data_IF_929215135791
#
_entry.id   IF_929215135791
#
_cell.length_a   1.000
_cell.length_b   1.000
_cell.length_c   1.000
_cell.angle_alpha   90.00
_cell.angle_beta   90.00
_cell.angle_gamma   90.00
#
_symmetry.space_group_name_H-M   'P 1'
#
loop_
_entity.id
_entity.type
_entity.pdbx_description
1 polymer ?
#
# COMPACT_ATOMS: atom_id res chain seq x y z
N UNK A 1 17.45 -26.35 -2.17
CA UNK A 1 19.04 -25.58 -2.17
C UNK A 1 19.59 -25.15 -3.76
N UNK A 2 18.76 -23.25 -4.11
CA UNK A 2 18.93 -22.92 -5.44
C UNK A 2 20.56 -22.48 -5.30
N UNK A 3 21.51 -22.67 -6.25
CA UNK A 3 22.01 -22.24 -6.58
C UNK A 3 22.19 -21.13 -7.10
N UNK A 4 23.37 -20.11 -7.19
CA UNK A 4 22.72 -18.14 -7.48
C UNK A 4 23.09 -18.33 -8.66
N UNK A 5 22.57 -18.98 -9.70
CA UNK A 5 22.75 -17.99 -11.02
C UNK A 5 21.36 -17.43 -11.42
N UNK A 6 21.36 -15.97 -11.94
CA UNK A 6 20.12 -14.96 -11.47
C UNK A 6 19.27 -15.65 -12.73
N UNK A 7 19.40 -15.93 -13.85
CA UNK A 7 18.64 -16.60 -14.73
C UNK A 7 17.96 -18.12 -14.44
N UNK A 8 18.31 -18.56 -13.34
CA UNK A 8 17.46 -19.64 -12.90
C UNK A 8 16.28 -19.50 -11.47
N UNK A 9 16.72 -18.22 -10.90
CA UNK A 9 16.65 -18.08 -9.68
C UNK A 9 14.37 -17.55 -10.09
N UNK A 10 14.60 -16.97 -11.40
CA UNK A 10 13.29 -16.67 -11.64
C UNK A 10 12.39 -17.76 -11.89
N UNK A 11 12.45 -18.77 -12.69
CA UNK A 11 11.94 -19.74 -13.01
C UNK A 11 11.38 -20.77 -11.54
N UNK A 12 12.34 -20.25 -10.75
CA UNK A 12 12.31 -21.14 -9.70
C UNK A 12 11.17 -20.86 -8.04
N UNK A 13 11.19 -19.26 -8.70
CA UNK A 13 10.26 -18.61 -7.60
C UNK A 13 8.89 -19.02 -8.36
N UNK A 14 8.76 -18.73 -9.92
CA UNK A 14 7.35 -19.25 -10.67
C UNK A 14 7.14 -20.43 -10.17
N UNK A 15 7.58 -21.95 -9.65
CA UNK A 15 7.11 -23.05 -9.53
C UNK A 15 6.95 -22.91 -7.79
N UNK A 16 7.92 -21.96 -7.15
CA UNK A 16 7.45 -22.16 -5.34
C UNK A 16 6.31 -21.66 -5.41
N UNK A 17 5.96 -20.17 -5.87
CA UNK A 17 4.43 -19.59 -5.90
C UNK A 17 2.96 -20.37 -6.57
N UNK A 18 3.17 -21.69 -7.32
CA UNK A 18 2.39 -22.49 -8.30
C UNK A 18 2.02 -23.32 -7.10
N UNK A 19 2.71 -22.88 -5.60
CA UNK A 19 2.00 -24.22 -4.42
C UNK A 19 1.18 -22.98 -3.62
N UNK A 20 1.10 -21.61 -3.88
CA UNK A 20 0.32 -20.90 -3.14
C UNK A 20 0.92 -20.79 -1.97
N UNK A 21 2.19 -20.57 -1.60
CA UNK A 21 3.34 -20.56 -0.79
C UNK A 21 2.67 -18.42 -0.32
N UNK A 22 2.74 -18.42 1.09
CA UNK A 22 2.08 -17.18 1.84
C UNK A 22 3.87 -16.69 2.64
N UNK A 23 4.96 -17.25 2.33
CA UNK A 23 5.79 -16.68 3.20
C UNK A 23 7.15 -17.41 2.54
N UNK A 24 8.27 -16.64 2.62
CA UNK A 24 9.29 -17.08 1.99
C UNK A 24 10.60 -16.91 2.80
N UNK A 25 11.43 -17.57 3.02
CA UNK A 25 12.58 -17.29 3.62
C UNK A 25 14.08 -17.43 2.91
N UNK A 26 14.70 -16.59 2.72
CA UNK A 26 15.95 -15.66 1.70
C UNK A 26 17.33 -16.60 2.80
N UNK A 27 17.81 -16.95 2.05
CA UNK A 27 19.51 -17.56 2.97
C UNK A 27 20.22 -16.12 3.54
N UNK A 28 20.22 -15.68 2.04
CA UNK A 28 20.57 -13.83 1.62
C UNK A 28 20.23 -12.98 1.55
N UNK A 29 20.95 -11.41 1.53
CA UNK A 29 20.23 -10.18 0.94
C UNK A 29 19.98 -10.44 -0.29
N UNK A 30 20.82 -10.72 -1.03
CA UNK A 30 21.47 -11.13 -2.55
C UNK A 30 19.91 -11.86 -3.38
N UNK A 31 19.46 -13.32 -2.34
CA UNK A 31 18.15 -13.54 -3.00
C UNK A 31 16.74 -13.04 -2.47
N UNK A 32 17.13 -12.25 -1.43
CA UNK A 32 16.06 -11.48 -0.79
C UNK A 32 15.30 -10.56 -1.55
N UNK A 33 16.67 -9.59 -2.05
CA UNK A 33 16.37 -8.42 -3.29
C UNK A 33 16.13 -9.25 -4.58
N UNK A 34 16.51 -10.71 -5.01
CA UNK A 34 15.86 -10.72 -6.17
C UNK A 34 14.37 -11.30 -6.69
N UNK A 35 14.07 -11.97 -5.09
CA UNK A 35 12.40 -12.53 -4.83
C UNK A 35 11.68 -10.87 -4.58
N UNK A 36 12.28 -10.02 -4.04
CA UNK A 36 11.81 -8.86 -4.36
C UNK A 36 11.04 -8.34 -5.58
N UNK A 37 12.30 -8.24 -6.40
CA UNK A 37 11.86 -8.03 -8.34
C UNK A 37 10.57 -8.91 -8.51
N UNK A 38 11.28 -10.15 -8.11
CA UNK A 38 10.01 -11.30 -8.76
C UNK A 38 8.72 -11.20 -8.62
N UNK A 39 8.28 -10.73 -6.98
CA UNK A 39 7.03 -10.42 -6.58
C UNK A 39 6.47 -9.10 -7.00
N UNK A 40 7.38 -8.32 -7.18
CA UNK A 40 6.83 -6.93 -7.38
C UNK A 40 6.90 -6.93 -9.36
N UNK A 41 7.46 -7.41 -10.08
CA UNK A 41 6.78 -7.69 -11.34
C UNK A 41 5.63 -8.59 -11.32
N UNK A 42 5.67 -9.40 -10.91
CA UNK A 42 3.90 -10.32 -10.36
C UNK A 42 3.21 -9.42 -9.48
N UNK A 43 3.18 -8.30 -9.64
CA UNK A 43 2.19 -7.39 -8.75
C UNK A 43 1.37 -8.16 -7.51
N UNK A 44 2.99 -9.17 -6.68
CA UNK A 44 2.27 -9.39 -5.82
C UNK A 44 2.95 -8.23 -4.26
N UNK A 45 2.13 -8.28 -3.10
CA UNK A 45 2.35 -7.39 -2.20
C UNK A 45 3.23 -8.12 -0.86
N UNK A 46 4.25 -7.67 -0.74
CA UNK A 46 4.80 -7.66 0.31
C UNK A 46 4.37 -6.67 1.60
N UNK A 47 4.18 -7.08 2.99
CA UNK A 47 4.21 -8.19 3.31
C UNK A 47 2.87 -9.37 3.72
N UNK A 48 1.30 -8.42 2.61
CA UNK A 48 0.25 -8.89 2.31
C UNK A 48 -0.21 -9.96 2.13
N UNK A 49 0.15 -9.96 0.88
CA UNK A 49 0.42 -11.60 0.33
C UNK A 49 1.31 -12.65 0.41
N UNK A 50 2.87 -11.84 0.31
CA UNK A 50 3.97 -12.75 0.70
C UNK A 50 4.84 -12.51 2.19
N UNK A 51 5.24 -12.79 2.67
CA UNK A 51 5.73 -12.58 3.78
C UNK A 51 7.24 -12.74 3.59
N UNK A 52 8.06 -12.05 4.10
CA UNK A 52 9.87 -12.19 3.63
C UNK A 52 10.61 -12.31 4.90
N UNK A 53 11.51 -12.94 4.93
CA UNK A 53 12.31 -13.33 5.91
C UNK A 53 13.91 -13.63 5.32
N UNK A 54 14.85 -12.73 5.82
CA UNK A 54 16.10 -12.63 5.52
C UNK A 54 17.35 -13.40 6.57
N UNK A 55 17.64 -14.48 5.90
CA UNK A 55 18.83 -15.02 6.80
C UNK A 55 20.10 -14.22 7.18
N UNK A 56 20.46 -12.85 6.23
CA UNK A 56 21.35 -11.92 6.39
C UNK A 56 20.88 -10.37 6.76
N UNK A 57 21.65 -9.77 7.74
CA UNK A 57 21.35 -8.52 7.85
C UNK A 57 22.64 -7.44 7.50
N UNK A 58 22.75 -6.66 6.21
CA UNK A 58 23.40 -6.13 5.90
C UNK A 58 22.11 -5.03 5.12
N UNK A 59 23.57 -3.81 4.42
CA UNK A 59 23.04 -2.86 3.71
C UNK A 59 22.18 -2.92 2.99
N UNK A 60 22.24 -3.97 2.30
CA UNK A 60 21.14 -4.88 0.77
C UNK A 60 20.07 -4.90 1.75
N UNK A 61 20.04 -5.53 2.45
CA UNK A 61 18.68 -5.67 3.70
C UNK A 61 17.76 -4.85 3.54
N UNK A 62 18.61 -4.19 4.48
CA UNK A 62 18.05 -2.59 4.50
C UNK A 62 17.32 -1.77 3.86
N UNK A 63 17.83 -1.49 2.72
CA UNK A 63 17.38 -0.84 1.87
C UNK A 63 16.25 -1.14 0.62
N UNK A 64 15.98 -2.22 1.04
CA UNK A 64 14.64 -2.87 0.47
C UNK A 64 13.39 -2.13 0.95
N UNK A 65 12.53 -2.44 0.05
CA UNK A 65 11.01 -1.69 0.49
C UNK A 65 9.93 -2.58 0.15
N UNK A 66 9.07 -3.12 1.35
CA UNK A 66 9.31 -2.58 2.60
C UNK A 66 10.66 -3.54 3.41
N UNK A 67 10.97 -2.51 4.44
CA UNK A 67 12.20 -2.83 4.93
C UNK A 67 12.45 -4.49 5.29
N UNK A 68 13.20 -5.13 4.78
CA UNK A 68 13.43 -6.56 5.08
C UNK A 68 13.57 -7.11 6.72
N UNK A 69 12.58 -7.76 7.47
CA UNK A 69 13.11 -8.92 8.76
C UNK A 69 14.50 -9.83 8.28
N UNK A 70 14.97 -9.49 9.21
CA UNK A 70 16.51 -10.24 8.87
C UNK A 70 16.94 -10.75 9.98
N UNK A 71 17.50 -11.84 9.94
CA UNK A 71 18.62 -12.80 11.31
C UNK A 71 19.95 -12.80 11.34
N UNK A 72 20.64 -12.07 11.87
CA UNK A 72 22.14 -12.23 12.29
C UNK A 72 22.43 -12.93 12.94
N UNK A 73 23.39 -13.65 12.59
CA UNK A 73 23.96 -14.63 13.11
C UNK A 73 25.78 -13.80 13.78
N UNK A 74 25.68 -14.10 15.00
CA UNK A 74 26.48 -13.25 15.30
C UNK A 74 27.88 -14.27 15.59
N UNK A 75 28.40 -13.93 14.03
CA UNK A 75 29.84 -14.69 13.67
C UNK A 75 30.88 -14.58 14.51
N UNK A 76 31.23 -13.30 14.83
CA UNK A 76 32.17 -13.08 15.81
C UNK A 76 32.27 -13.43 17.19
N UNK A 77 31.04 -13.37 17.96
CA UNK A 77 30.84 -14.47 19.35
C UNK A 77 30.85 -16.10 18.69
N UNK A 78 30.66 -16.55 17.73
CA UNK A 78 30.52 -17.81 17.17
C UNK A 78 32.02 -18.34 17.14
N UNK A 79 32.78 -17.31 16.60
CA UNK A 79 34.59 -17.61 16.03
C UNK A 79 35.49 -17.62 17.77
N UNK A 80 34.82 -16.59 18.35
CA UNK A 80 35.61 -16.69 19.49
C UNK A 80 35.35 -17.83 20.22
N UNK A 81 33.98 -18.03 20.45
CA UNK A 81 33.35 -19.16 21.73
C UNK A 81 34.49 -20.10 20.66
N UNK A 82 34.41 -21.10 19.40
CA UNK A 82 34.60 -21.72 18.89
C UNK A 82 36.39 -21.83 19.07
N UNK A 83 37.15 -20.69 18.63
CA UNK A 83 38.85 -21.00 19.23
C UNK A 83 39.15 -20.65 20.61
N UNK A 84 38.23 -20.43 21.54
CA UNK A 84 38.43 -21.00 23.44
C UNK A 84 37.74 -21.92 23.95
N UNK A 85 37.09 -23.36 22.87
CA UNK A 85 36.77 -23.80 23.47
C UNK A 85 37.82 -24.76 23.21
N UNK A 86 38.14 -24.51 21.57
CA UNK A 86 39.82 -25.77 21.15
C UNK A 86 40.48 -25.09 21.67
N UNK A 87 41.16 -24.07 22.48
CA UNK A 87 42.09 -23.77 23.70
C UNK A 87 41.94 -24.29 24.68
N UNK A 88 40.79 -24.07 25.48
CA UNK A 88 40.57 -25.04 26.89
C UNK A 88 40.65 -26.81 26.02
N UNK A 89 39.97 -26.90 25.24
CA UNK A 89 40.48 -28.65 24.87
C UNK A 89 42.04 -29.14 24.86
N UNK A 90 42.81 -27.98 24.37
CA UNK A 90 44.60 -28.36 24.34
C UNK A 90 45.04 -28.09 25.35
N UNK A 91 44.82 -27.17 26.11
CA UNK A 91 45.44 -26.72 27.66
C UNK A 91 45.26 -27.44 28.76
N UNK A 92 43.81 -27.92 28.88
CA UNK A 92 43.74 -28.36 30.23
C UNK A 92 42.58 -30.17 29.65
N UNK A 93 42.78 -30.82 28.51
CA UNK A 93 41.79 -32.05 28.34
C UNK A 93 40.50 -31.53 28.67
N UNK A 94 39.81 -30.49 28.66
CA UNK A 94 38.36 -30.45 29.09
C UNK A 94 37.77 -31.40 28.50
N UNK A 95 36.57 -32.46 28.88
CA UNK A 95 35.29 -32.40 28.14
C UNK A 95 34.78 -31.40 27.45
N UNK A 96 34.45 -31.61 26.02
CA UNK A 96 33.70 -30.83 25.46
C UNK A 96 32.62 -30.51 25.42
N UNK A 97 31.90 -29.70 25.46
CA UNK A 97 30.16 -29.47 25.42
C UNK A 97 29.96 -30.07 24.72
N UNK A 98 28.81 -30.94 24.28
CA UNK A 98 28.04 -31.73 23.13
C UNK A 98 27.36 -30.68 22.31
N UNK A 99 27.47 -29.66 22.57
CA UNK A 99 26.43 -28.61 21.56
C UNK A 99 27.07 -26.87 22.31
N UNK A 100 26.98 -26.01 21.61
CA UNK A 100 26.92 -24.30 22.02
C UNK A 100 26.29 -23.87 21.43
N UNK A 101 25.33 -23.41 21.93
CA UNK A 101 24.00 -22.74 21.09
C UNK A 101 24.31 -20.89 21.69
N UNK A 102 24.69 -20.25 20.41
CA UNK A 102 24.39 -18.69 20.26
C UNK A 102 22.98 -18.19 20.15
N UNK A 103 22.47 -16.78 20.27
CA UNK A 103 21.31 -16.61 20.20
C UNK A 103 21.56 -15.65 18.92
N UNK A 104 20.95 -16.10 17.74
CA UNK A 104 20.77 -15.08 16.27
C UNK A 104 20.11 -13.37 16.73
N UNK A 105 20.35 -12.27 16.39
CA UNK A 105 19.48 -11.11 16.64
C UNK A 105 19.16 -10.94 15.12
N UNK A 106 17.86 -10.35 15.85
CA UNK A 106 16.64 -10.32 14.87
C UNK A 106 16.20 -8.75 14.63
N UNK A 107 16.65 -8.36 12.82
CA UNK A 107 15.98 -7.08 13.07
C UNK A 107 14.69 -7.19 12.40
N UNK A 108 14.05 -6.45 12.81
CA UNK A 108 12.64 -6.07 12.87
C UNK A 108 12.36 -5.13 11.46
N UNK A 109 11.81 -5.76 10.06
CA UNK A 109 11.63 -4.72 8.84
C UNK A 109 9.96 -4.87 9.11
N UNK A 110 9.88 -4.35 7.55
CA UNK A 110 7.53 -4.71 7.73
C UNK A 110 7.62 -5.83 6.98
N UNK A 111 8.32 -6.06 6.35
CA UNK A 111 8.38 -7.74 5.06
C UNK A 111 7.45 -9.05 5.82
N UNK A 112 6.79 -8.68 7.38
CA UNK A 112 6.38 -9.89 7.78
C UNK A 112 5.19 -9.67 7.94
N UNK A 113 3.65 -10.48 7.62
CA UNK A 113 2.35 -10.61 8.49
C UNK A 113 2.04 -11.82 9.06
N UNK A 114 1.20 -11.62 9.96
CA UNK A 114 0.59 -12.86 10.54
C UNK A 114 -0.45 -13.57 9.46
N UNK A 115 0.06 -15.20 9.33
CA UNK A 115 -0.54 -16.05 8.31
C UNK A 115 -1.84 -16.23 8.80
N UNK A 116 -2.84 -15.88 7.46
CA UNK A 116 -3.98 -16.13 7.43
C UNK A 116 -4.87 -14.48 7.71
N UNK A 117 -4.07 -13.23 7.80
CA UNK A 117 -4.57 -11.98 8.32
C UNK A 117 -4.79 -11.71 6.63
N UNK A 118 -5.22 -12.39 5.81
CA UNK A 118 -6.30 -12.25 4.55
C UNK A 118 -6.48 -10.67 4.91
N UNK A 119 -6.04 -9.79 4.52
CA UNK A 119 -6.49 -8.14 5.05
C UNK A 119 -7.67 -8.51 3.56
N UNK A 120 -8.97 -7.62 4.35
CA UNK A 120 -10.12 -7.99 3.40
C UNK A 120 -9.66 -7.11 2.48
N UNK A 121 -9.80 -7.40 0.84
CA UNK A 121 -9.61 -6.62 -0.38
C UNK A 121 -10.90 -5.61 -0.36
N UNK A 122 -10.42 -4.34 -0.51
CA UNK A 122 -11.57 -3.56 -0.70
C UNK A 122 -11.23 -2.36 -2.10
N UNK A 123 -12.26 -2.49 -3.17
CA UNK A 123 -11.65 -1.55 -4.06
C UNK A 123 -13.15 -0.30 -3.74
N UNK A 124 -12.22 0.69 -3.80
CA UNK A 124 -12.60 2.73 -3.87
C UNK A 124 -13.12 3.42 -5.16
N UNK A 125 -13.79 2.91 -5.46
CA UNK A 125 -14.43 3.87 -6.74
C UNK A 125 -15.33 4.93 -6.84
N UNK A 126 -14.42 6.39 -6.77
CA UNK A 126 -15.25 7.50 -6.52
C UNK A 126 -14.37 8.69 -6.86
N UNK A 127 -15.27 9.58 -6.74
CA UNK A 127 -14.55 11.10 -7.02
C UNK A 127 -12.91 11.45 -6.15
N UNK A 128 -12.38 12.12 -6.51
CA UNK A 128 -11.26 12.69 -5.84
C UNK A 128 -11.18 13.82 -6.14
N UNK A 129 -11.06 14.41 -4.91
CA UNK A 129 -10.72 15.86 -4.86
C UNK A 129 -9.80 16.38 -4.02
N UNK A 130 -9.17 17.69 -4.16
CA UNK A 130 -8.38 18.68 -3.10
C UNK A 130 -9.82 19.83 -2.21
N UNK A 131 -9.76 19.63 -1.50
CA UNK A 131 -10.68 20.20 -0.31
C UNK A 131 -10.67 21.35 0.50
N UNK A 132 -10.83 23.01 -0.08
CA UNK A 132 -10.18 23.84 0.20
C UNK A 132 -10.99 24.30 1.78
N UNK A 133 -10.77 24.72 3.09
CA UNK A 133 -12.10 24.87 3.76
C UNK A 133 -11.71 26.36 4.11
N UNK A 134 -12.06 26.64 4.32
CA UNK A 134 -12.38 28.34 4.27
C UNK A 134 -13.09 28.62 5.48
N UNK A 135 -12.41 29.24 6.78
CA UNK A 135 -12.89 29.16 8.24
C UNK A 135 -13.49 31.21 8.17
N UNK A 136 -14.77 30.95 7.94
CA UNK A 136 -15.38 32.51 8.32
C UNK A 136 -16.50 32.76 9.40
N UNK A 137 -16.87 34.10 9.56
CA UNK A 137 -17.55 34.57 11.15
C UNK A 137 -19.15 34.31 10.30
N UNK A 138 -19.36 34.32 9.10
CA UNK A 138 -20.53 33.64 8.41
C UNK A 138 -20.52 33.33 6.70
N UNK A 139 -21.76 32.89 5.76
CA UNK A 139 -21.50 32.94 4.44
C UNK A 139 -21.78 34.12 4.07
N UNK A 140 -21.59 34.60 3.08
CA UNK A 140 -21.09 36.03 2.55
C UNK A 140 -22.53 36.54 1.59
N UNK A 141 -23.55 37.20 2.01
CA UNK A 141 -24.34 37.68 1.17
C UNK A 141 -24.18 38.24 -0.25
N UNK A 142 -25.17 37.97 -1.44
CA UNK A 142 -24.48 38.57 -2.51
C UNK A 142 -23.66 40.19 -2.81
N UNK A 143 -22.49 39.72 -3.28
CA UNK A 143 -21.98 41.20 -3.49
C UNK A 143 -21.12 41.56 -1.93
N UNK A 144 -20.96 40.78 -1.00
CA UNK A 144 -20.55 40.99 0.08
C UNK A 144 -19.11 40.87 0.37
N UNK A 145 -18.11 41.05 0.65
CA UNK A 145 -16.61 41.08 1.09
C UNK A 145 -16.46 40.43 2.43
N UNK A 146 -16.17 39.11 2.55
CA UNK A 146 -15.85 38.67 3.55
C UNK A 146 -14.07 38.56 3.90
N UNK A 147 -13.42 38.43 5.48
CA UNK A 147 -12.53 38.38 5.52
C UNK A 147 -12.39 36.67 5.58
N UNK A 148 -11.54 35.51 5.29
CA UNK A 148 -11.34 34.30 6.18
C UNK A 148 -10.43 34.64 6.80
N UNK A 149 -10.69 33.91 8.10
CA UNK A 149 -10.02 33.91 9.88
C UNK A 149 -8.98 32.24 9.36
N UNK A 150 -8.98 31.73 8.70
CA UNK A 150 -8.21 30.83 8.37
C UNK A 150 -8.48 29.93 6.62
N UNK A 151 -7.43 29.67 5.95
CA UNK A 151 -7.49 28.31 4.95
C UNK A 151 -6.52 27.73 4.76
N UNK A 152 -7.09 26.03 4.49
CA UNK A 152 -6.19 24.50 4.64
C UNK A 152 -6.94 23.98 2.98
N UNK A 153 -5.54 23.25 2.88
CA UNK A 153 -5.99 22.48 2.02
C UNK A 153 -5.96 20.81 2.34
N UNK A 154 -6.78 19.91 1.84
CA UNK A 154 -6.60 18.77 2.01
C UNK A 154 -7.41 17.76 1.25
N UNK A 155 -6.44 16.40 0.65
CA UNK A 155 -6.97 15.27 -0.22
C UNK A 155 -8.34 14.76 0.53
N UNK A 156 -9.74 14.92 -0.12
CA UNK A 156 -10.54 14.74 0.38
C UNK A 156 -11.55 13.94 -1.32
N UNK A 157 -13.20 14.05 -0.79
CA UNK A 157 -13.95 13.55 -1.80
C UNK A 157 -13.85 12.59 -1.10
N UNK A 158 -15.41 11.64 -1.70
CA UNK A 158 -16.04 10.54 -0.74
C UNK A 158 -15.32 9.34 -1.46
N UNK A 159 -14.10 9.28 -2.38
CA UNK A 159 -13.15 8.44 -2.97
C UNK A 159 -11.97 8.14 -1.84
N UNK A 160 -11.50 9.14 -1.86
CA UNK A 160 -10.28 9.70 -1.14
C UNK A 160 -10.85 9.25 0.62
N UNK A 161 -11.85 9.91 1.04
CA UNK A 161 -12.50 9.28 2.51
C UNK A 161 -12.57 8.23 2.66
N UNK A 162 -13.05 7.16 1.77
CA UNK A 162 -13.13 5.75 2.36
C UNK A 162 -12.28 4.99 1.88
N UNK A 163 -11.36 5.32 0.81
CA UNK A 163 -10.08 4.71 0.75
C UNK A 163 -8.88 4.50 2.01
N UNK A 164 -9.00 5.98 2.61
CA UNK A 164 -8.20 6.31 3.48
C UNK A 164 -8.52 5.73 4.97
N UNK A 165 -9.78 5.78 5.03
CA UNK A 165 -10.44 5.20 6.04
C UNK A 165 -10.88 3.55 5.99
N UNK A 166 -10.59 2.89 4.80
CA UNK A 166 -10.52 1.47 4.73
C UNK A 166 -9.53 1.12 5.24
N UNK A 167 -8.14 1.71 4.26
CA UNK A 167 -6.83 1.48 4.47
C UNK A 167 -6.01 2.01 6.20
N UNK A 168 -6.98 2.64 7.11
CA UNK A 168 -6.62 2.95 8.28
C UNK A 168 -6.84 1.84 9.29
N UNK A 169 -8.45 0.66 8.77
CA UNK A 169 -8.98 -0.08 9.49
C UNK A 169 -8.25 -1.06 9.22
N UNK A 170 -7.19 -1.11 7.69
CA UNK A 170 -6.69 -2.24 8.20
C UNK A 170 -6.63 -3.40 6.97
N UNK A 171 -7.22 -2.42 5.99
CA UNK A 171 -7.65 -3.07 4.57
C UNK A 171 -6.67 -2.88 3.62
N UNK A 172 -6.65 -4.37 2.89
CA UNK A 172 -6.17 -4.07 1.66
C UNK A 172 -6.51 -3.25 0.54
N UNK A 173 -6.18 -1.88 -0.11
CA UNK A 173 -7.80 -0.88 -0.91
C UNK A 173 -6.85 -0.65 -1.94
N UNK A 174 -7.92 -0.79 -3.05
CA UNK A 174 -7.22 -0.21 -4.16
C UNK A 174 -8.47 1.08 -4.45
N UNK A 175 -7.38 2.22 -4.80
CA UNK A 175 -8.15 3.42 -5.12
C UNK A 175 -8.07 3.50 -6.44
N UNK A 176 -9.78 3.71 -7.18
CA UNK A 176 -10.19 4.10 -8.31
C UNK A 176 -10.93 4.93 -9.29
N UNK A 177 -9.95 5.64 -9.41
CA UNK A 177 -10.83 7.13 -10.37
C UNK A 177 -9.93 7.92 -11.29
N UNK A 178 -9.75 9.12 -11.04
CA UNK A 178 -9.35 10.07 -12.22
C UNK A 178 -8.76 11.41 -11.41
N UNK A 179 -7.13 11.55 -11.43
CA UNK A 179 -6.73 12.66 -11.16
C UNK A 179 -6.26 13.87 -12.37
N UNK A 180 -5.97 15.13 -12.04
CA UNK A 180 -5.53 16.09 -13.07
C UNK A 180 -3.58 15.51 -13.26
N UNK A 181 -2.74 15.86 -13.60
CA UNK A 181 -1.25 15.85 -14.10
C UNK A 181 -1.28 17.18 -12.92
N UNK A 182 -1.41 17.52 -12.21
CA UNK A 182 -0.98 19.24 -11.69
C UNK A 182 -0.77 18.71 -9.97
N UNK A 183 -0.20 19.57 -9.40
CA UNK A 183 0.35 19.67 -7.96
C UNK A 183 -0.47 18.97 -6.51
N UNK A 184 -1.70 18.99 -7.15
CA UNK A 184 -2.82 18.86 -6.09
C UNK A 184 -3.11 17.31 -7.00
N UNK A 185 -3.03 16.59 -7.60
CA UNK A 185 -3.08 15.46 -7.98
C UNK A 185 -1.90 14.70 -7.74
N UNK A 186 -0.89 14.96 -7.87
CA UNK A 186 0.45 14.21 -6.87
C UNK A 186 0.38 14.19 -5.64
N UNK A 187 -0.31 15.19 -4.89
CA UNK A 187 -0.31 15.38 -3.50
C UNK A 187 -1.58 14.50 -3.03
N UNK A 188 -2.57 14.24 -3.64
CA UNK A 188 -3.32 13.15 -3.66
C UNK A 188 -2.94 11.81 -3.77
N UNK A 189 -2.32 11.30 -4.59
CA UNK A 189 -1.25 10.64 -5.09
C UNK A 189 -0.48 9.94 -3.94
N UNK A 190 0.36 10.78 -3.52
CA UNK A 190 1.04 10.50 -2.51
C UNK A 190 0.69 10.38 -1.39
N UNK A 191 -0.31 11.34 -0.57
CA UNK A 191 -1.26 10.45 0.60
C UNK A 191 -1.34 9.16 0.04
N UNK A 192 -2.66 9.15 -0.78
CA UNK A 192 -3.13 7.79 -0.63
C UNK A 192 -1.93 6.75 -0.34
N UNK A 193 -0.50 6.89 -1.31
CA UNK A 193 0.97 5.98 -0.86
C UNK A 193 0.82 5.67 0.37
N UNK A 194 0.91 6.88 1.19
CA UNK A 194 1.20 7.07 2.86
C UNK A 194 0.30 6.40 3.37
N UNK A 195 -0.46 6.21 3.06
CA UNK A 195 -1.42 5.00 3.88
C UNK A 195 -1.44 3.76 3.18
N UNK A 196 -0.47 3.05 2.01
CA UNK A 196 -0.82 1.46 1.73
C UNK A 196 -1.86 1.62 0.90
N UNK A 197 -2.33 2.76 -0.06
CA UNK A 197 -3.39 2.45 -0.32
C UNK A 197 -2.94 2.64 -1.89
N UNK A 198 -3.03 1.46 -3.06
CA UNK A 198 -2.88 1.25 -4.65
C UNK A 198 -3.61 2.20 -5.36
N UNK A 199 -2.37 2.98 -6.17
CA UNK A 199 -3.11 3.75 -6.66
C UNK A 199 -3.02 3.41 -8.29
N UNK A 200 -2.82 2.15 -8.42
CA UNK A 200 -2.79 1.52 -10.29
C UNK A 200 -4.21 1.58 -10.49
N UNK A 201 -5.27 1.70 -10.02
CA UNK A 201 -6.25 2.23 -10.44
C UNK A 201 -6.66 3.48 -10.79
N UNK A 202 -5.90 4.44 -11.11
CA UNK A 202 -5.81 6.03 -10.67
C UNK A 202 -5.58 5.82 -11.84
N UNK A 203 -6.81 7.19 -13.02
CA UNK A 203 -5.88 7.64 -14.38
C UNK A 203 -5.73 9.24 -13.98
N UNK A 204 -4.20 9.44 -14.69
CA UNK A 204 -3.61 10.73 -14.47
C UNK A 204 -3.87 11.43 -15.75
N UNK A 205 -4.85 12.64 -15.96
CA UNK A 205 -5.04 12.83 -16.70
C UNK A 205 -4.47 14.62 -16.68
N UNK A 206 -3.36 14.28 -17.90
CA UNK A 206 -2.75 16.18 -18.19
C UNK A 206 -3.34 16.76 -19.33
N UNK A 207 -4.97 16.56 -19.32
CA UNK A 207 -5.56 17.76 -20.55
C UNK A 207 -6.62 18.42 -19.45
N UNK A 208 -6.90 18.31 -18.08
CA UNK A 208 -7.77 18.66 -17.41
C UNK A 208 -7.41 18.34 -15.80
N UNK A 209 -7.51 19.87 -14.55
CA UNK A 209 -7.02 19.99 -13.54
C UNK A 209 -7.52 18.69 -12.69
N UNK A 210 -7.22 18.48 -11.41
CA UNK A 210 -7.58 17.33 -10.46
C UNK A 210 -9.06 18.28 -9.86
N UNK A 211 -10.05 17.49 -9.58
CA UNK A 211 -11.61 17.89 -8.80
C UNK A 211 -10.90 18.38 -7.35
N UNK A 212 -12.04 19.91 -7.37
CA UNK A 212 -11.94 20.98 -6.25
C UNK A 212 -13.51 20.75 -5.77
N UNK A 213 -12.91 21.07 -3.98
CA UNK A 213 -14.31 21.43 -3.50
C UNK A 213 -13.72 22.88 -2.40
N UNK A 214 -14.26 23.47 -2.46
CA UNK A 214 -13.87 24.65 -1.58
C UNK A 214 -15.70 24.72 -0.54
N UNK A 215 -15.22 24.60 1.00
CA UNK A 215 -15.60 24.38 1.79
C UNK A 215 -15.92 25.84 2.74
N UNK A 216 -16.79 26.91 2.57
CA UNK A 216 -16.68 28.08 3.49
C UNK A 216 -17.28 27.13 4.67
N UNK A 217 -16.80 27.07 6.00
CA UNK A 217 -17.16 26.62 7.15
C UNK A 217 -17.29 27.84 7.91
N UNK A 218 -18.83 28.61 8.84
CA UNK A 218 -19.22 29.80 9.11
C UNK A 218 -19.16 29.06 10.66
N UNK A 219 -18.99 30.44 11.67
CA UNK A 219 -18.78 29.57 13.28
C UNK A 219 -20.71 29.08 13.64
N UNK A 220 -20.67 27.93 13.87
CA UNK A 220 -22.12 27.47 14.50
C UNK A 220 -22.90 27.73 13.36
N UNK A 221 -22.99 27.40 12.11
CA UNK A 221 -24.05 27.41 10.99
C UNK A 221 -23.31 26.33 10.10
N UNK A 222 -24.34 25.87 9.04
CA UNK A 222 -24.18 25.11 8.54
C UNK A 222 -23.24 25.16 6.99
N UNK A 223 -22.46 24.42 6.85
CA UNK A 223 -20.82 24.63 5.73
C UNK A 223 -21.88 25.18 4.09
N UNK A 224 -21.25 25.87 3.54
CA UNK A 224 -21.68 25.87 2.05
C UNK A 224 -20.66 25.36 0.95
N UNK A 225 -20.86 24.73 0.38
CA UNK A 225 -19.95 23.85 -0.98
C UNK A 225 -20.23 24.63 -2.14
N UNK A 226 -18.69 25.18 -2.77
CA UNK A 226 -18.86 24.83 -4.09
C UNK A 226 -17.38 23.86 -4.88
N UNK A 227 -18.15 22.94 -5.58
CA UNK A 227 -17.41 21.76 -6.42
C UNK A 227 -17.06 22.50 -8.01
N UNK A 228 -15.56 22.25 -7.72
CA UNK A 228 -15.21 21.71 -9.21
C UNK A 228 -15.10 20.15 -9.62
N UNK A 229 -15.59 19.93 -10.48
CA UNK A 229 -15.63 18.56 -10.73
C UNK A 229 -14.10 17.69 -11.25
N UNK A 230 -13.22 18.75 -12.29
CA UNK A 230 -12.08 18.54 -13.05
C UNK A 230 -11.94 17.34 -13.79
N UNK A 231 -11.03 16.64 -13.16
CA UNK A 231 -10.78 14.93 -13.93
C UNK A 231 -11.76 14.10 -13.37
N UNK A 232 -12.48 14.04 -12.44
CA UNK A 232 -13.87 13.23 -12.03
C UNK A 232 -15.31 13.40 -13.25
N UNK A 233 -15.12 14.66 -13.86
CA UNK A 233 -16.32 14.76 -14.93
C UNK A 233 -15.65 13.97 -16.20
N UNK A 234 -14.28 13.27 -16.42
CA UNK A 234 -14.25 12.82 -17.39
C UNK A 234 -13.22 11.37 -17.32
N UNK A 235 -13.81 10.68 -15.75
CA UNK A 235 -14.17 9.23 -15.64
C UNK A 235 -14.92 8.39 -16.10
N UNK A 236 -14.86 7.38 -16.91
CA UNK A 236 -15.69 6.60 -17.89
C UNK A 236 -15.72 5.28 -17.40
N UNK A 237 -16.64 4.56 -18.31
CA UNK A 237 -16.84 3.15 -18.46
C UNK A 237 -15.55 2.64 -18.73
N UNK A 238 -14.76 3.51 -20.07
CA UNK A 238 -13.72 2.84 -20.29
C UNK A 238 -12.51 2.81 -19.72
N UNK A 239 -12.40 3.51 -19.05
CA UNK A 239 -11.28 3.82 -17.76
C UNK A 239 -11.57 2.64 -16.76
N UNK A 240 -12.84 2.51 -16.19
CA UNK A 240 -13.29 1.49 -15.03
C UNK A 240 -12.97 0.21 -15.69
N UNK A 241 -13.34 0.04 -17.13
CA UNK A 241 -12.89 -1.31 -17.40
C UNK A 241 -12.10 -2.07 -17.79
N UNK A 242 -10.29 -0.74 -17.83
CA UNK A 242 -9.26 -0.95 -17.49
C UNK A 242 -8.72 -1.38 -16.44
N UNK A 243 -9.26 -0.93 -15.31
CA UNK A 243 -9.61 -0.94 -14.17
C UNK A 243 -9.95 -2.70 -13.24
N UNK A 244 -11.05 -3.00 -14.31
CA UNK A 244 -11.56 -4.26 -13.87
C UNK A 244 -10.98 -5.68 -13.30
N UNK A 245 -9.44 -5.70 -13.72
CA UNK A 245 -8.65 -6.89 -12.46
C UNK A 245 -8.04 -6.74 -11.30
N UNK A 246 -8.38 -4.99 -10.99
CA UNK A 246 -7.95 -4.88 -9.90
C UNK A 246 -9.64 -5.05 -8.71
N UNK A 247 -10.82 -5.66 -9.53
CA UNK A 247 -11.95 -6.25 -8.97
C UNK A 247 -11.99 -7.59 -8.71
N UNK A 248 -11.22 -8.50 -9.37
CA UNK A 248 -10.90 -9.61 -9.25
C UNK A 248 -10.62 -9.95 -8.14
N UNK A 249 -10.79 -11.05 -7.28
CA UNK A 249 -10.53 -11.49 -6.14
C UNK A 249 -10.22 -9.95 -4.38
N UNK A 250 -11.36 -9.14 -4.95
CA UNK A 250 -11.62 -8.35 -3.59
C UNK A 250 -12.56 -8.65 -3.04
N UNK A 251 -13.40 -8.49 -1.73
CA UNK A 251 -14.16 -8.86 -1.27
C UNK A 251 -15.23 -7.73 -1.56
N UNK A 252 -15.10 -6.53 -1.41
CA UNK A 252 -15.94 -5.31 -1.17
C UNK A 252 -15.65 -4.23 -2.09
N UNK A 253 -16.61 -3.53 -2.62
CA UNK A 253 -16.21 -2.50 -3.58
C UNK A 253 -17.20 -1.28 -2.92
N UNK A 254 -16.67 -0.50 -2.56
CA UNK A 254 -17.24 0.87 -2.02
C UNK A 254 -17.23 1.85 -2.75
N UNK A 255 -18.66 2.16 -3.84
CA UNK A 255 -18.94 2.94 -5.05
C UNK A 255 -19.45 3.97 -4.57
N UNK A 256 -18.54 5.48 -4.76
CA UNK A 256 -19.29 6.87 -4.91
C UNK A 256 -20.43 7.28 -5.81
N UNK A 257 -21.80 7.60 -5.65
CA UNK A 257 -22.84 7.95 -6.74
C UNK A 257 -22.70 9.38 -7.19
N UNK A 258 -21.85 10.26 -6.65
CA UNK A 258 -21.00 12.07 -6.96
C UNK A 258 -20.11 11.30 -8.68
N UNK A 259 -20.44 9.86 -8.87
CA UNK A 259 -19.61 9.71 -10.55
C UNK A 259 -20.84 9.48 -11.60
N UNK A 260 -20.49 9.41 -12.48
CA UNK A 260 -21.67 9.47 -13.89
C UNK A 260 -22.16 8.25 -13.71
N UNK A 261 -23.93 8.44 -13.69
CA UNK A 261 -24.76 7.48 -13.61
C UNK A 261 -24.46 6.28 -14.94
N UNK A 262 -23.99 6.42 -15.29
CA UNK A 262 -23.42 5.19 -16.66
C UNK A 262 -22.36 4.32 -15.84
N UNK A 263 -21.11 5.12 -14.84
CA UNK A 263 -19.89 4.18 -14.38
C UNK A 263 -20.33 3.54 -13.59
N UNK A 264 -21.69 4.38 -12.36
CA UNK A 264 -21.67 3.66 -11.04
C UNK A 264 -22.69 2.79 -11.96
N UNK A 265 -23.58 2.24 -12.83
CA UNK A 265 -24.60 1.01 -13.48
C UNK A 265 -23.25 0.04 -13.81
N UNK A 266 -22.16 0.79 -13.96
CA UNK A 266 -21.15 -0.48 -15.20
C UNK A 266 -20.71 -0.98 -13.86
N UNK A 267 -20.08 -0.58 -12.77
CA UNK A 267 -19.08 -0.78 -11.63
C UNK A 267 -20.05 -1.66 -10.83
N UNK A 268 -21.14 -1.52 -10.19
CA UNK A 268 -21.98 -2.34 -10.19
C UNK A 268 -22.34 -3.69 -10.73
N UNK A 269 -22.71 -3.63 -11.96
CA UNK A 269 -22.50 -4.72 -13.12
C UNK A 269 -21.54 -6.00 -12.89
N UNK A 270 -20.29 -4.87 -13.02
CA UNK A 270 -18.73 -5.72 -12.61
C UNK A 270 -19.05 -6.43 -11.60
N UNK A 271 -19.29 -5.87 -10.27
CA UNK A 271 -19.16 -6.12 -9.15
C UNK A 271 -20.16 -7.53 -8.87
N UNK A 272 -21.46 -7.44 -9.01
CA UNK A 272 -22.00 -8.19 -9.48
C UNK A 272 -21.91 -9.63 -10.29
N UNK A 273 -21.29 -9.81 -11.26
CA UNK A 273 -20.16 -10.72 -12.07
C UNK A 273 -19.27 -10.89 -11.21
N UNK A 274 -18.79 -10.80 -10.60
CA UNK A 274 -17.64 -11.23 -9.73
C UNK A 274 -17.67 -11.48 -8.57
N UNK A 275 -19.40 -11.11 -8.34
CA UNK A 275 -19.56 -11.78 -6.96
C UNK A 275 -19.09 -10.78 -5.38
N UNK A 276 -18.07 -9.25 -6.14
CA UNK A 276 -18.14 -8.46 -5.30
C UNK A 276 -19.08 -7.95 -4.50
N UNK A 277 -18.84 -8.17 -3.17
CA UNK A 277 -20.13 -7.46 -2.17
C UNK A 277 -20.45 -5.43 -2.56
N UNK A 278 -21.04 -5.00 -2.82
CA UNK A 278 -21.03 -3.48 -2.96
C UNK A 278 -21.68 -2.85 -1.66
N UNK A 279 -20.75 -1.52 -1.83
CA UNK A 279 -21.33 -0.41 -0.53
C UNK A 279 -21.72 0.49 -1.68
N UNK A 280 -23.16 1.32 -1.42
CA UNK A 280 -23.15 2.62 -2.14
C UNK A 280 -23.02 3.67 -1.53
N UNK A 281 -22.73 4.88 -1.87
CA UNK A 281 -22.50 6.06 -1.01
C UNK A 281 -22.76 7.29 -1.97
N UNK A 282 -24.34 7.17 -1.30
CA UNK A 282 -25.08 8.76 -2.01
C UNK A 282 -24.74 9.95 -1.81
#
# INVERSE_FOLDING_TARGET
>A
SCKSDAHNTHATYEQLFEQDITALFCQNAVLAASAYTFLHEMNISIPDEVSIVCGESNELAQILYPPVTSVELPYDTLGRLATRTILDLIETHAELPRSLTVEPVIHKGDSLALPGASRTKIAVIGNMNMDTIISTDKIPSPGELIISNNIFSTPGGKGINQAIGAGKLGGFVYAIGRLGDDSEGHIISDTLSSYNIKTEGIYIDNSTFTGKAFITVPDGSNSCVISYPGANAFFDVEQLNKCTHLLTNTDYCLISTELSPEVVAYAIKRCKKLNVKIFLKP
#
